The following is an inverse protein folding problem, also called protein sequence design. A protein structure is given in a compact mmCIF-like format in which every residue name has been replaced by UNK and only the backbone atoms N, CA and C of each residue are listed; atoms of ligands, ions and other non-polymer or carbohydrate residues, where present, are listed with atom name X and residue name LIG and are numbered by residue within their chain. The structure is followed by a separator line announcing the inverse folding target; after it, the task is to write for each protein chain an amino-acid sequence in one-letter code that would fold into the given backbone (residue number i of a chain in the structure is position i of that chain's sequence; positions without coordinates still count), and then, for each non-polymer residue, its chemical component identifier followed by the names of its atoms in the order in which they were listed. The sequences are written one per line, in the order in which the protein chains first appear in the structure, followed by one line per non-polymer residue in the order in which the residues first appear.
data_IF_734137193835
#
_entry.id   IF_734137193835
#
_cell.length_a   1.000
_cell.length_b   1.000
_cell.length_c   1.000
_cell.angle_alpha   90.00
_cell.angle_beta   90.00
_cell.angle_gamma   90.00
#
_symmetry.space_group_name_H-M   'P 1'
#
loop_
_entity.id
_entity.type
_entity.pdbx_description
1 polymer ?
#
# COMPACT_ATOMS: atom_id res chain seq x y z
N UNK A 1 13.89 29.41 -24.08
CA UNK A 1 14.31 28.14 -24.64
C UNK A 1 14.12 27.41 -22.65
N UNK A 2 13.02 26.70 -22.96
CA UNK A 2 12.77 26.38 -21.16
C UNK A 2 13.46 25.17 -21.73
N UNK A 3 14.60 24.76 -20.97
CA UNK A 3 15.76 23.53 -20.24
C UNK A 3 14.31 22.50 -20.02
N UNK A 4 14.16 21.04 -21.37
CA UNK A 4 13.48 20.05 -20.90
C UNK A 4 14.37 18.89 -20.15
N UNK A 5 14.07 18.96 -18.65
CA UNK A 5 14.61 18.20 -17.62
C UNK A 5 14.73 16.87 -18.51
N UNK A 6 15.85 16.12 -18.74
CA UNK A 6 16.17 15.33 -19.30
C UNK A 6 16.23 14.02 -18.56
N UNK A 7 15.90 12.76 -18.60
CA UNK A 7 15.26 11.68 -17.39
C UNK A 7 16.46 10.40 -18.08
N UNK A 8 17.77 10.14 -17.95
CA UNK A 8 18.46 9.19 -18.01
C UNK A 8 18.51 8.33 -16.71
N UNK A 9 18.06 7.15 -17.42
CA UNK A 9 17.22 6.21 -15.96
C UNK A 9 18.15 5.34 -15.20
N UNK A 10 19.84 5.38 -15.77
CA UNK A 10 20.81 5.55 -14.84
C UNK A 10 21.00 5.83 -13.85
N UNK A 11 20.75 7.66 -14.51
CA UNK A 11 21.45 8.37 -12.74
C UNK A 11 20.40 7.96 -11.58
N UNK A 12 19.42 7.41 -11.90
CA UNK A 12 18.12 6.53 -10.48
C UNK A 12 18.42 5.76 -10.06
N UNK A 13 18.86 4.51 -10.62
CA UNK A 13 19.54 3.34 -10.32
C UNK A 13 20.05 3.18 -9.48
N UNK A 14 19.36 2.35 -8.19
CA UNK A 14 19.96 2.09 -7.11
C UNK A 14 20.31 0.75 -7.02
N UNK A 15 21.50 0.65 -6.02
CA UNK A 15 21.79 -0.69 -6.09
C UNK A 15 20.91 -1.47 -4.66
N UNK A 16 20.62 -0.95 -4.15
CA UNK A 16 19.52 -1.18 -2.62
C UNK A 16 18.51 -2.50 -3.43
N UNK A 17 18.60 -3.70 -2.96
CA UNK A 17 17.56 -4.99 -3.42
C UNK A 17 16.46 -4.36 -2.36
N UNK A 18 15.12 -5.13 -3.15
CA UNK A 18 14.10 -4.87 -2.48
C UNK A 18 13.71 -6.17 -1.31
N UNK A 19 13.58 -5.57 -0.55
CA UNK A 19 13.47 -7.06 0.76
C UNK A 19 12.82 -8.07 0.21
N UNK A 20 12.62 -8.99 1.33
CA UNK A 20 12.27 -10.72 1.04
C UNK A 20 10.61 -10.23 1.20
N UNK A 21 9.92 -9.20 2.25
CA UNK A 21 8.57 -9.37 2.49
C UNK A 21 8.29 -8.24 1.06
N UNK A 22 8.98 -6.89 1.08
CA UNK A 22 8.49 -6.43 -0.04
C UNK A 22 8.57 -7.40 -1.40
N UNK A 23 9.29 -7.96 -2.05
CA UNK A 23 8.97 -9.02 -2.94
C UNK A 23 8.00 -10.03 -2.89
N UNK A 24 7.65 -10.57 -1.77
CA UNK A 24 6.41 -11.33 -1.51
C UNK A 24 5.37 -10.67 -1.58
N UNK A 25 5.21 -9.63 -0.76
CA UNK A 25 4.23 -8.34 -1.17
C UNK A 25 3.76 -8.15 -3.08
N UNK A 26 4.63 -7.88 -3.52
CA UNK A 26 5.15 -7.30 -5.01
C UNK A 26 4.03 -8.71 -5.54
N UNK A 27 4.70 -9.78 -5.59
CA UNK A 27 4.46 -11.17 -6.31
C UNK A 27 2.81 -11.05 -5.90
N UNK A 28 2.07 -11.11 -5.00
CA UNK A 28 0.57 -10.64 -4.81
C UNK A 28 -0.16 -9.82 -5.42
N UNK A 29 0.29 -8.22 -5.58
CA UNK A 29 0.06 -7.63 -6.12
C UNK A 29 -0.01 -8.15 -7.65
N UNK A 30 1.39 -8.36 -8.44
CA UNK A 30 1.26 -8.91 -9.84
C UNK A 30 0.50 -9.97 -10.12
N UNK A 31 -0.31 -11.12 -9.03
CA UNK A 31 -1.30 -11.90 -9.05
C UNK A 31 -2.24 -10.73 -9.47
N UNK A 32 -2.74 -10.21 -8.47
CA UNK A 32 -4.33 -9.45 -8.45
C UNK A 32 -4.33 -8.60 -9.67
N UNK A 33 -3.11 -8.04 -10.56
CA UNK A 33 -3.03 -7.17 -11.57
C UNK A 33 -3.18 -8.05 -13.02
N UNK A 34 -2.38 -9.16 -12.94
CA UNK A 34 -3.20 -10.19 -13.95
C UNK A 34 -4.53 -10.95 -14.16
N UNK A 35 -4.88 -10.93 -13.02
CA UNK A 35 -6.56 -11.16 -12.95
C UNK A 35 -7.75 -9.94 -13.14
N UNK A 36 -6.71 -8.84 -13.06
CA UNK A 36 -8.21 -7.81 -13.33
C UNK A 36 -7.60 -6.52 -14.25
N UNK A 37 -6.24 -6.33 -14.56
CA UNK A 37 -5.43 -5.57 -15.40
C UNK A 37 -5.32 -4.36 -14.55
N UNK A 38 -5.50 -3.94 -13.63
CA UNK A 38 -5.52 -3.05 -12.93
C UNK A 38 -4.42 -3.15 -11.80
N UNK A 39 -3.88 -1.79 -11.30
CA UNK A 39 -3.32 -1.62 -9.99
C UNK A 39 -3.32 -2.06 -8.86
N UNK A 40 -3.25 -2.75 -7.92
CA UNK A 40 -3.36 -2.54 -6.63
C UNK A 40 -3.01 -1.16 -6.39
N UNK A 41 -4.12 -0.45 -5.70
CA UNK A 41 -4.19 1.02 -5.43
C UNK A 41 -3.35 1.07 -3.41
N UNK A 42 -2.74 1.60 -2.75
CA UNK A 42 -2.48 1.73 -1.68
C UNK A 42 -2.06 3.18 -0.98
N UNK A 43 -3.60 3.35 -0.25
CA UNK A 43 -2.70 5.32 0.31
C UNK A 43 -2.74 4.69 1.63
N UNK A 44 -1.51 5.95 2.32
CA UNK A 44 -1.57 5.86 3.71
C UNK A 44 -2.21 6.56 4.56
N UNK A 45 -2.39 6.15 5.61
CA UNK A 45 -3.30 7.14 6.77
C UNK A 45 -3.23 8.15 6.76
N UNK A 46 -1.88 8.48 6.91
CA UNK A 46 -1.73 9.91 6.69
C UNK A 46 -2.00 11.15 6.38
N UNK A 47 -2.44 10.70 4.85
CA UNK A 47 -3.32 11.48 4.33
C UNK A 47 -4.41 11.98 4.48
N UNK A 48 -5.06 11.04 5.38
CA UNK A 48 -6.55 11.56 5.53
C UNK A 48 -6.27 11.86 6.69
N UNK A 49 -5.60 12.34 7.70
CA UNK A 49 -5.28 12.69 8.69
C UNK A 49 -4.93 14.25 8.81
N UNK A 50 -5.45 15.03 8.66
CA UNK A 50 -4.98 16.77 8.48
C UNK A 50 -4.24 16.79 9.77
N UNK A 51 -4.23 16.30 10.74
CA UNK A 51 -2.70 16.88 12.03
C UNK A 51 -1.57 15.82 11.52
N UNK A 52 -1.53 15.18 10.42
CA UNK A 52 -0.38 14.29 10.48
C UNK A 52 0.24 15.47 9.07
N UNK A 53 1.83 16.20 9.85
CA UNK A 53 2.61 16.76 8.84
C UNK A 53 3.24 15.47 7.62
N UNK A 54 2.77 15.46 6.50
CA UNK A 54 4.08 14.56 5.63
C UNK A 54 4.94 15.46 5.15
N UNK A 55 6.25 15.01 5.40
CA UNK A 55 7.94 15.69 5.27
C UNK A 55 7.83 15.46 3.37
N UNK A 56 7.20 14.26 3.35
CA UNK A 56 7.12 14.18 1.58
C UNK A 56 6.08 13.56 1.15
N UNK A 57 5.55 13.88 -0.06
CA UNK A 57 4.83 12.75 -1.38
C UNK A 57 5.51 12.57 -1.87
N UNK A 58 5.34 11.09 -1.85
CA UNK A 58 5.77 9.72 -2.19
C UNK A 58 4.92 9.26 -3.27
N UNK A 59 5.12 9.01 -4.59
CA UNK A 59 4.19 8.42 -5.08
C UNK A 59 4.99 6.90 -5.67
N UNK A 60 4.85 5.66 -5.11
CA UNK A 60 5.95 4.60 -5.56
C UNK A 60 4.80 3.72 -6.49
N UNK A 61 5.67 3.34 -7.42
CA UNK A 61 4.87 2.56 -9.03
C UNK A 61 5.75 0.79 -8.84
N UNK A 62 5.15 0.00 -8.84
CA UNK A 62 6.02 -1.13 -9.31
C UNK A 62 5.10 -1.43 -10.54
N UNK A 63 5.73 -1.33 -11.46
CA UNK A 63 5.46 -1.89 -12.92
C UNK A 63 5.95 -2.72 -13.55
N UNK A 64 5.54 -4.07 -14.12
CA UNK A 64 5.84 -5.00 -14.89
C UNK A 64 6.65 -5.34 -16.13
N UNK A 65 7.79 -4.75 -16.35
CA UNK A 65 8.37 -4.55 -17.34
C UNK A 65 10.02 -4.58 -17.04
N UNK A 66 10.45 -4.76 -17.88
CA UNK A 66 12.00 -5.42 -17.91
C UNK A 66 12.62 -4.31 -18.08
N UNK A 67 14.28 -3.81 -17.17
CA UNK A 67 14.51 -2.84 -16.89
C UNK A 67 15.14 -2.36 -18.16
N UNK A 68 16.14 -3.00 -19.10
CA UNK A 68 16.63 -2.79 -20.07
C UNK A 68 16.11 -2.20 -21.27
N UNK A 69 14.43 -2.45 -21.10
CA UNK A 69 13.71 -2.30 -22.40
C UNK A 69 12.94 -0.58 -21.94
N UNK A 70 12.96 -0.93 -20.41
CA UNK A 70 12.27 0.79 -19.92
C UNK A 70 12.94 1.85 -20.31
N UNK A 71 11.88 2.82 -20.91
CA UNK A 71 12.34 4.36 -21.45
C UNK A 71 11.54 4.53 -20.04
N UNK A 72 12.33 5.43 -19.44
CA UNK A 72 11.95 6.81 -18.58
C UNK A 72 10.74 7.61 -18.76
N UNK A 73 11.43 8.26 -19.35
CA UNK A 73 11.10 9.66 -20.30
C UNK A 73 9.31 9.36 -21.03
N UNK A 74 9.41 8.22 -21.74
CA UNK A 74 8.20 8.07 -22.58
C UNK A 74 6.98 7.51 -21.35
N UNK A 75 7.59 6.85 -19.91
CA UNK A 75 6.55 6.52 -19.07
C UNK A 75 6.25 7.84 -17.91
N UNK A 76 7.27 8.17 -17.55
CA UNK A 76 7.00 9.82 -17.01
C UNK A 76 6.34 10.73 -17.85
N UNK A 77 5.87 10.56 -19.19
CA UNK A 77 5.18 11.76 -19.81
C UNK A 77 3.41 10.90 -20.12
N UNK A 78 3.25 9.43 -20.04
CA UNK A 78 2.82 9.31 -19.85
C UNK A 78 1.47 9.00 -18.30
N UNK A 79 2.35 8.83 -17.35
CA UNK A 79 1.55 9.00 -16.19
C UNK A 79 1.34 10.35 -15.73
N UNK A 80 2.03 11.60 -15.55
CA UNK A 80 1.76 12.43 -15.56
C UNK A 80 0.43 13.33 -16.64
N UNK A 81 0.28 13.02 -17.53
CA UNK A 81 -0.74 12.90 -18.33
C UNK A 81 -1.93 11.72 -17.41
N UNK A 82 -1.49 11.23 -17.49
CA UNK A 82 -3.30 10.46 -16.96
C UNK A 82 -3.33 11.15 -15.34
N UNK A 83 -2.19 11.47 -14.39
CA UNK A 83 -2.64 12.09 -13.33
C UNK A 83 -2.62 13.59 -13.09
N UNK A 84 -2.56 14.09 -14.42
CA UNK A 84 -3.15 15.50 -14.46
C UNK A 84 -1.43 16.42 -13.09
N UNK A 85 -0.19 15.67 -14.10
CA UNK A 85 1.12 16.14 -13.02
C UNK A 85 1.75 17.33 -14.33
N UNK A 86 2.14 18.24 -13.73
CA UNK A 86 3.39 18.61 -14.29
C UNK A 86 4.47 17.66 -14.28
N UNK A 87 5.45 17.74 -15.69
CA UNK A 87 6.74 16.83 -15.50
C UNK A 87 8.18 17.73 -14.44
N UNK A 88 7.55 18.86 -14.35
CA UNK A 88 8.34 19.67 -13.48
C UNK A 88 8.12 19.98 -11.85
N UNK A 89 7.24 19.29 -11.73
CA UNK A 89 6.68 19.12 -10.18
C UNK A 89 6.84 17.43 -10.05
N UNK A 90 7.54 17.37 -10.55
CA UNK A 90 8.16 15.55 -10.33
C UNK A 90 9.80 15.45 -10.13
N UNK A 91 9.89 14.96 -9.07
CA UNK A 91 11.34 14.31 -8.51
C UNK A 91 12.01 13.00 -8.69
N UNK A 92 12.44 12.11 -9.63
CA UNK A 92 12.78 10.82 -9.27
C UNK A 92 13.72 10.58 -8.17
N UNK A 93 13.55 9.90 -7.17
CA UNK A 93 14.43 9.40 -6.11
C UNK A 93 14.93 7.99 -6.14
N UNK A 94 14.54 6.90 -6.91
CA UNK A 94 15.46 5.46 -7.45
C UNK A 94 14.14 4.88 -8.37
N UNK A 95 15.40 3.80 -9.02
CA UNK A 95 14.72 2.55 -9.46
C UNK A 95 15.38 1.86 -9.10
N UNK A 96 14.87 0.75 -8.65
CA UNK A 96 15.13 -0.59 -8.38
C UNK A 96 14.71 -1.85 -9.36
N UNK A 97 15.97 -2.69 -9.71
CA UNK A 97 15.71 -3.83 -10.44
C UNK A 97 14.84 -5.16 -10.06
N UNK A 98 14.50 -5.41 -10.83
CA UNK A 98 13.61 -6.55 -10.51
C UNK A 98 11.80 -6.18 -11.70
N UNK A 99 11.01 -6.03 -11.08
CA UNK A 99 9.69 -5.41 -11.94
C UNK A 99 10.09 -4.19 -11.27
N UNK A 100 10.33 -3.36 -12.27
CA UNK A 100 10.74 -1.75 -11.91
C UNK A 100 10.34 -1.26 -11.30
N UNK A 101 10.32 -0.88 -9.64
CA UNK A 101 10.09 0.27 -8.65
C UNK A 101 10.73 1.27 -8.81
N UNK A 102 9.79 2.40 -9.15
CA UNK A 102 10.26 3.85 -9.75
C UNK A 102 9.43 4.71 -8.09
N UNK A 103 10.28 5.20 -7.47
CA UNK A 103 10.33 6.27 -6.36
C UNK A 103 9.85 7.75 -6.94
N UNK A 104 9.16 8.48 -6.67
CA UNK A 104 9.09 10.00 -7.25
C UNK A 104 8.39 10.65 -5.99
N UNK A 105 8.76 11.80 -6.12
CA UNK A 105 8.16 12.93 -4.99
C UNK A 105 7.59 13.96 -6.02
N UNK A 106 6.44 14.62 -5.38
CA UNK A 106 5.07 15.42 -6.30
C UNK A 106 6.06 16.62 -5.18
N UNK A 107 6.72 17.73 -6.38
CA UNK A 107 7.45 18.81 -5.71
C UNK A 107 6.69 20.56 -5.69
N UNK A 108 5.34 19.84 -6.60
CA UNK A 108 4.44 21.35 -6.65
C UNK A 108 4.10 22.26 -5.89
N UNK A 109 4.59 23.19 -5.85
CA UNK A 109 4.19 24.72 -4.90
C UNK A 109 3.09 24.81 -4.45
N UNK A 110 2.64 23.90 -3.23
CA UNK A 110 1.22 24.49 -2.92
C UNK A 110 1.31 23.75 -1.18
N UNK A 111 0.11 24.95 -0.72
CA UNK A 111 0.16 25.48 0.88
C UNK A 111 0.08 24.18 2.22
N UNK A 112 0.46 23.08 1.42
CA UNK A 112 0.17 21.63 2.09
C UNK A 112 0.39 20.17 1.07
N UNK A 113 1.20 19.25 1.58
CA UNK A 113 1.66 18.11 0.71
C UNK A 113 0.78 16.72 0.81
N UNK A 114 -0.09 17.25 2.27
CA UNK A 114 -1.24 15.68 2.17
C UNK A 114 -2.00 16.45 1.14
N UNK A 115 -2.73 17.20 1.44
CA UNK A 115 -3.78 17.52 0.25
C UNK A 115 -3.77 17.36 -1.24
N UNK A 116 -2.65 17.42 -1.36
CA UNK A 116 -2.49 17.26 -2.92
C UNK A 116 -2.58 15.29 -2.90
N UNK A 117 -1.80 14.81 -2.57
CA UNK A 117 -2.07 13.39 -2.47
C UNK A 117 -3.74 13.21 -2.48
N UNK A 118 -4.31 13.58 -1.37
CA UNK A 118 -5.52 13.58 -1.22
C UNK A 118 -6.15 13.94 -2.76
N UNK A 119 -6.19 14.60 -3.15
CA UNK A 119 -6.72 15.67 -4.27
C UNK A 119 -6.29 14.13 -5.75
N UNK A 120 -5.18 13.92 -5.74
CA UNK A 120 -4.64 12.66 -6.88
C UNK A 120 -5.56 11.46 -6.43
N UNK A 121 -5.67 11.03 -5.18
CA UNK A 121 -6.41 9.92 -4.57
C UNK A 121 -7.60 9.86 -5.01
N UNK A 122 -8.17 11.17 -4.72
CA UNK A 122 -9.64 11.35 -4.79
C UNK A 122 -10.33 11.54 -6.44
N UNK A 123 -9.21 11.80 -7.30
CA UNK A 123 -9.17 11.74 -8.82
C UNK A 123 -8.71 10.11 -9.46
N UNK A 124 -8.64 9.20 -9.02
CA UNK A 124 -8.44 7.87 -9.05
C UNK A 124 -9.64 7.36 -9.19
N UNK A 125 -9.94 7.18 -10.50
CA UNK A 125 -11.39 6.41 -11.09
C UNK A 125 -11.22 5.33 -11.14
N UNK A 126 -12.13 4.43 -11.74
CA UNK A 126 -11.86 2.66 -12.11
C UNK A 126 -11.21 2.82 -13.73
N UNK A 127 -11.71 4.42 -14.06
CA UNK A 127 -11.34 4.18 -15.70
C UNK A 127 -9.63 4.86 -15.72
N UNK A 128 -9.32 5.51 -14.63
CA UNK A 128 -7.64 6.13 -14.65
C UNK A 128 -7.18 4.95 -13.99
N UNK A 129 -7.76 4.13 -13.68
CA UNK A 129 -7.09 2.64 -13.28
C UNK A 129 -7.06 1.51 -14.14
N UNK A 130 -7.71 1.71 -15.22
CA UNK A 130 -7.92 1.12 -16.26
C UNK A 130 -6.36 1.58 -16.79
N UNK A 131 -6.41 2.49 -17.47
CA UNK A 131 -4.89 3.64 -18.35
C UNK A 131 -3.91 3.17 -17.58
N UNK A 132 -3.61 2.81 -15.76
CA UNK A 132 -2.37 2.57 -15.04
C UNK A 132 -2.18 1.43 -15.77
N UNK A 133 -3.17 0.73 -15.50
CA UNK A 133 -3.07 -0.70 -15.89
C UNK A 133 -2.33 -1.24 -17.51
N UNK A 134 -2.87 -0.37 -18.34
CA UNK A 134 -1.96 -0.11 -19.66
C UNK A 134 -0.36 0.00 -19.52
N UNK A 135 -0.24 0.97 -18.71
CA UNK A 135 1.26 1.16 -18.47
C UNK A 135 2.22 -0.35 -18.03
N UNK A 136 1.22 -0.68 -17.60
CA UNK A 136 1.78 -2.03 -16.96
C UNK A 136 2.28 -1.93 -15.26
N UNK A 137 1.45 -0.96 -14.79
CA UNK A 137 1.66 -0.94 -13.31
C UNK A 137 0.50 -1.98 -12.62
N UNK A 138 1.71 -2.36 -11.69
CA UNK A 138 1.00 -3.72 -10.56
C UNK A 138 0.56 -3.10 -9.49
N UNK A 139 1.18 -2.30 -8.64
CA UNK A 139 0.89 -1.27 -8.15
C UNK A 139 1.64 -0.24 -7.84
N UNK A 140 0.95 0.70 -7.47
CA UNK A 140 0.76 2.11 -7.05
C UNK A 140 0.42 2.27 -5.17
N UNK A 141 1.38 3.18 -4.68
CA UNK A 141 1.51 3.83 -3.16
C UNK A 141 1.33 5.34 -3.15
N UNK A 142 0.62 5.89 -2.60
CA UNK A 142 0.84 7.20 -2.77
C UNK A 142 0.63 7.42 -0.77
N UNK A 143 1.73 8.29 0.07
CA UNK A 143 2.30 8.51 1.27
C UNK A 143 3.83 8.55 1.50
N UNK A 144 3.83 8.42 3.29
CA UNK A 144 5.32 8.33 3.35
C UNK A 144 6.17 6.74 3.31
N UNK A 145 6.98 7.08 2.57
CA UNK A 145 7.63 5.59 2.52
C UNK A 145 7.81 4.88 3.83
N UNK A 146 7.85 5.74 4.72
CA UNK A 146 8.40 5.11 5.78
C UNK A 146 6.89 4.12 6.55
N UNK A 147 5.63 4.67 6.20
CA UNK A 147 4.36 4.01 5.93
C UNK A 147 4.28 2.77 5.43
N UNK A 148 4.85 2.75 4.14
CA UNK A 148 4.70 1.61 3.61
C UNK A 148 5.54 0.06 3.85
N UNK A 149 6.47 0.83 3.98
CA UNK A 149 7.41 -0.50 4.59
C UNK A 149 6.60 -0.82 6.07
N UNK A 150 5.96 0.15 6.92
CA UNK A 150 5.26 -0.42 8.22
C UNK A 150 4.45 -1.29 7.68
N UNK A 151 3.85 -0.93 7.02
CA UNK A 151 2.54 -1.44 6.03
C UNK A 151 2.82 -3.11 5.46
N UNK A 152 3.99 -3.10 4.68
CA UNK A 152 4.32 -4.49 4.20
C UNK A 152 4.85 -5.43 5.34
N UNK A 153 5.73 -4.80 6.18
CA UNK A 153 5.76 -5.43 7.36
C UNK A 153 5.05 -5.75 7.88
N UNK A 154 4.27 -5.47 8.79
CA UNK A 154 2.58 -5.43 8.99
C UNK A 154 2.10 -6.77 7.93
N UNK A 155 1.57 -6.37 6.85
CA UNK A 155 0.82 -7.53 6.11
C UNK A 155 1.66 -8.73 5.82
N UNK A 156 3.03 -8.71 6.28
CA UNK A 156 4.00 -9.70 5.78
C UNK A 156 3.78 -10.80 7.36
N UNK A 157 3.59 -10.08 8.57
CA UNK A 157 3.46 -10.39 9.94
C UNK A 157 1.64 -10.46 10.05
N UNK A 158 0.91 -9.82 9.58
CA UNK A 158 -0.70 -10.70 9.37
C UNK A 158 -0.68 -11.54 8.43
N UNK A 159 -1.13 -12.52 8.58
CA UNK A 159 -1.50 -14.13 7.79
C UNK A 159 -2.41 -14.18 8.47
N UNK A 160 -3.35 -14.44 7.52
CA UNK A 160 -4.98 -14.71 7.38
C UNK A 160 -5.23 -16.46 7.45
N UNK A 161 -4.37 -17.02 8.60
CA UNK A 161 -4.01 -18.67 8.61
C UNK A 161 -5.34 -19.14 8.96
N UNK A 162 -5.80 -20.45 7.74
CA UNK A 162 -7.03 -20.56 7.98
C UNK A 162 -7.25 -21.74 9.65
N UNK A 163 -6.33 -21.79 10.23
CA UNK A 163 -6.17 -22.68 11.14
C UNK A 163 -6.69 -21.94 12.51
N UNK A 164 -7.31 -20.63 12.08
CA UNK A 164 -7.56 -19.50 13.08
C UNK A 164 -8.98 -19.31 12.77
N UNK A 165 -9.32 -19.58 11.34
CA UNK A 165 -10.50 -19.07 10.66
C UNK A 165 -11.23 -20.01 11.88
N UNK A 166 -12.53 -19.50 12.74
CA UNK A 166 -13.70 -20.35 13.48
C UNK A 166 -15.22 -20.45 12.75
N UNK A 167 -15.40 -21.24 12.18
CA UNK A 167 -16.48 -21.44 11.67
C UNK A 167 -17.63 -21.80 12.95
N UNK A 168 -18.59 -20.80 13.16
CA UNK A 168 -19.68 -21.00 14.29
C UNK A 168 -20.89 -21.55 13.28
N UNK A 169 -21.01 -23.36 14.19
CA UNK A 169 -22.62 -23.83 14.18
C UNK A 169 -23.54 -22.90 14.43
N UNK A 170 -24.77 -23.39 13.78
CA UNK A 170 -26.13 -22.09 13.95
C UNK A 170 -26.68 -21.71 15.13
N UNK A 171 -26.10 -22.54 16.39
CA UNK A 171 -26.76 -22.71 17.63
C UNK A 171 -25.77 -21.47 18.79
N UNK A 172 -24.85 -20.94 18.44
CA UNK A 172 -23.83 -20.24 19.41
C UNK A 172 -23.27 -18.75 19.16
N UNK A 173 -23.83 -17.68 19.05
CA UNK A 173 -23.58 -16.48 18.69
C UNK A 173 -22.91 -16.23 19.65
N UNK A 174 -22.26 -16.08 20.70
CA UNK A 174 -21.84 -15.58 21.60
C UNK A 174 -20.49 -16.45 22.33
N UNK A 175 -19.35 -15.84 22.93
CA UNK A 175 -18.16 -16.67 23.17
C UNK A 175 -18.56 -16.56 25.01
N UNK A 176 -18.04 -17.58 25.14
CA UNK A 176 -18.45 -17.73 26.70
C UNK A 176 -16.70 -18.74 26.99
N UNK A 177 -15.68 -18.26 27.84
CA UNK A 177 -14.54 -18.81 28.25
C UNK A 177 -13.47 -18.48 27.46
N UNK A 178 -12.19 -18.97 27.71
CA UNK A 178 -11.15 -19.01 27.14
C UNK A 178 -11.15 -19.36 25.99
N UNK A 179 -10.31 -18.30 25.58
CA UNK A 179 -10.16 -19.10 23.27
C UNK A 179 -9.08 -20.45 23.87
N UNK A 180 -8.85 -20.86 22.79
CA UNK A 180 -8.35 -22.35 22.44
C UNK A 180 -6.61 -22.26 22.85
N UNK A 181 -6.06 -20.24 22.81
CA UNK A 181 -5.17 -20.03 22.97
C UNK A 181 -4.53 -19.63 24.11
N UNK A 182 -6.11 -20.55 25.36
CA UNK A 182 -5.46 -19.79 26.84
C UNK A 182 -5.47 -18.67 27.19
N UNK A 183 -6.40 -17.47 27.04
CA UNK A 183 -6.17 -16.38 27.44
C UNK A 183 -7.81 -15.70 27.55
N UNK A 184 -7.68 -15.13 28.60
CA UNK A 184 -8.90 -15.02 28.66
C UNK A 184 -9.48 -13.37 28.32
N UNK A 185 -10.83 -13.29 27.98
CA UNK A 185 -11.26 -11.91 27.38
C UNK A 185 -12.09 -11.36 28.18
N UNK A 186 -12.41 -11.59 29.08
CA UNK A 186 -13.26 -11.37 30.48
C UNK A 186 -14.95 -12.11 30.16
N UNK A 187 -15.91 -11.33 30.73
CA UNK A 187 -17.14 -12.02 30.90
C UNK A 187 -18.54 -11.53 29.90
N UNK A 188 -17.72 -11.12 29.37
CA UNK A 188 -18.90 -10.78 28.05
C UNK A 188 -19.02 -10.98 26.55
N UNK A 189 -20.29 -11.36 26.11
CA UNK A 189 -20.34 -12.29 25.18
C UNK A 189 -20.10 -11.51 23.99
N UNK A 190 -19.13 -11.71 23.30
CA UNK A 190 -18.86 -11.04 21.60
C UNK A 190 -19.44 -11.93 20.49
N UNK A 191 -21.14 -10.84 20.75
CA UNK A 191 -22.50 -11.09 19.84
C UNK A 191 -21.35 -11.44 17.86
N UNK A 192 -21.89 -12.04 16.96
CA UNK A 192 -21.96 -11.83 15.65
C UNK A 192 -23.01 -11.99 15.17
N UNK A 193 -23.79 -11.29 14.55
CA UNK A 193 -24.73 -11.38 13.46
C UNK A 193 -24.87 -12.72 13.01
N UNK A 194 -25.84 -13.32 12.57
CA UNK A 194 -26.06 -14.23 11.33
C UNK A 194 -26.18 -13.82 10.32
N UNK A 195 -24.99 -15.02 9.67
CA UNK A 195 -24.53 -14.87 8.33
C UNK A 195 -23.47 -14.17 8.27
N UNK A 196 -22.55 -13.51 9.03
CA UNK A 196 -21.20 -12.44 8.81
C UNK A 196 -20.14 -13.63 9.12
N UNK A 197 -19.25 -14.12 8.02
CA UNK A 197 -18.04 -14.40 7.94
C UNK A 197 -17.17 -13.44 8.87
N UNK A 198 -16.44 -13.99 10.07
CA UNK A 198 -15.32 -13.77 10.46
C UNK A 198 -14.03 -14.28 10.25
N UNK A 199 -12.84 -13.45 10.66
CA UNK A 199 -11.71 -13.51 9.53
C UNK A 199 -10.66 -13.19 11.01
N UNK A 200 -10.15 -13.97 11.51
CA UNK A 200 -8.95 -13.87 12.83
C UNK A 200 -7.73 -13.42 12.18
N UNK A 201 -7.15 -12.41 12.83
CA UNK A 201 -6.16 -11.95 12.07
C UNK A 201 -4.96 -11.93 13.36
N UNK A 202 -4.13 -12.87 12.76
CA UNK A 202 -2.98 -13.30 13.30
C UNK A 202 -1.80 -12.16 13.29
N UNK A 203 -1.49 -11.40 14.39
CA UNK A 203 -1.03 -10.29 14.47
C UNK A 203 0.85 -10.12 14.19
N UNK A 204 1.24 -11.43 15.83
CA UNK A 204 2.77 -11.54 15.68
C UNK A 204 2.23 -12.48 17.00
N UNK A 205 3.61 -13.51 17.14
CA UNK A 205 3.81 -14.15 18.06
C UNK A 205 4.14 -13.70 19.53
N UNK A 206 4.44 -12.42 19.43
CA UNK A 206 4.19 -11.73 20.83
C UNK A 206 3.28 -10.58 21.22
N UNK A 207 2.36 -11.06 20.34
CA UNK A 207 1.01 -10.00 20.72
C UNK A 207 0.79 -9.17 21.82
N UNK A 208 0.96 -10.87 23.14
CA UNK A 208 0.51 -10.17 24.28
C UNK A 208 2.13 -8.98 24.65
N UNK A 209 3.18 -9.49 24.49
CA UNK A 209 4.15 -8.36 25.17
C UNK A 209 3.73 -6.80 24.17
N UNK A 210 3.24 -6.75 23.21
CA UNK A 210 3.36 -5.41 22.65
C UNK A 210 1.83 -5.47 22.90
N UNK A 211 0.70 -5.86 22.52
CA UNK A 211 -0.48 -5.55 23.02
C UNK A 211 -0.60 -4.81 24.34
N UNK A 212 -0.15 -3.80 24.88
CA UNK A 212 -0.87 -3.17 26.39
C UNK A 212 -2.02 -2.76 26.25
N UNK A 213 -3.49 -3.66 26.54
CA UNK A 213 -4.34 -3.40 26.11
C UNK A 213 -4.80 -2.56 27.28
N UNK A 214 -5.09 -1.38 26.40
CA UNK A 214 -5.87 0.24 27.02
C UNK A 214 -7.58 -0.44 26.68
N UNK A 215 -8.41 -0.48 27.87
CA UNK A 215 -9.52 -0.98 28.00
C UNK A 215 -10.20 0.74 27.68
N UNK A 216 -10.65 0.86 26.41
CA UNK A 216 -11.74 1.71 26.49
C UNK A 216 -12.88 1.89 26.70
N UNK A 217 -12.97 2.25 28.36
CA UNK A 217 -14.16 2.41 28.51
C UNK A 217 -15.03 3.31 28.08
N UNK A 218 -16.07 2.98 27.56
CA UNK A 218 -17.32 3.69 26.88
C UNK A 218 -18.38 4.27 28.16
#
# INVERSE_FOLDING_TARGET
LISQKQYEKEKYFSDEHISVEEESFYKQCKKYYKMTEMPLTSVSDEIFNEDNKLTLAILKFGIDKDYNNFVLEDFLCKICHIMDIDLNDIDIRKIQKGSIILEMEILKKVDSKPQKIKLIFKSITDQMRKELGKLKIFFMFMGDIQSLEKRQKYSYEIKLHPKWNLIYAQSYTYWVGANNDGRDRGNQPYYCPVGWKRYSLYVADNFGEKFRGISVIL
#
